data_IF_060650172152
#
_entry.id   IF_060650172152
#
_cell.length_a   1.000
_cell.length_b   1.000
_cell.length_c   1.000
_cell.angle_alpha   90.00
_cell.angle_beta   90.00
_cell.angle_gamma   90.00
#
_symmetry.space_group_name_H-M   'P 1'
#
loop_
_entity.id
_entity.type
_entity.pdbx_description
1 polymer ?
#
# COMPACT_ATOMS: atom_id res chain seq x y z
N UNK A 1 -5.33 -8.74 8.45
CA UNK A 1 -5.02 -7.81 7.05
C UNK A 1 -6.06 -6.81 7.27
N UNK A 2 -6.26 -5.49 7.43
CA UNK A 2 -7.79 -5.00 6.91
C UNK A 2 -8.16 -5.06 5.16
N UNK A 3 -8.99 -5.97 5.03
CA UNK A 3 -9.64 -6.43 3.82
C UNK A 3 -10.22 -5.07 3.53
N UNK A 4 -10.56 -3.94 3.98
CA UNK A 4 -11.31 -2.89 3.73
C UNK A 4 -10.16 -1.59 2.66
N UNK A 5 -9.27 -1.50 3.22
CA UNK A 5 -8.06 -0.81 3.76
C UNK A 5 -6.63 -1.38 2.13
N UNK A 6 -7.02 -2.63 1.84
CA UNK A 6 -6.61 -3.68 0.82
C UNK A 6 -7.59 -2.93 -0.44
N UNK A 7 -8.84 -3.14 -0.14
CA UNK A 7 -9.38 -2.98 -1.47
C UNK A 7 -9.51 -1.77 -1.73
N UNK A 8 -9.39 -0.62 -0.75
CA UNK A 8 -9.46 0.63 -1.23
C UNK A 8 -8.22 0.92 -2.20
N UNK A 9 -7.09 0.39 -1.41
CA UNK A 9 -6.02 0.52 -2.33
C UNK A 9 -5.69 0.06 -3.69
N UNK A 10 -7.07 -1.32 -4.20
CA UNK A 10 -6.76 -1.92 -5.09
C UNK A 10 -7.57 -1.42 -5.91
N UNK A 11 -8.57 -0.36 -5.76
CA UNK A 11 -9.78 0.42 -6.26
C UNK A 11 -9.29 1.53 -6.79
N UNK A 12 -8.43 2.24 -5.92
CA UNK A 12 -7.93 3.58 -6.36
C UNK A 12 -6.61 2.83 -7.52
N UNK A 13 -5.85 2.21 -7.41
CA UNK A 13 -5.08 1.49 -8.78
C UNK A 13 -5.54 1.54 -9.91
N UNK A 14 -7.02 0.80 -10.14
CA UNK A 14 -7.63 0.80 -11.06
C UNK A 14 -8.19 2.01 -11.22
N UNK A 15 -8.46 3.03 -10.89
CA UNK A 15 -9.20 4.09 -11.22
C UNK A 15 -8.13 5.24 -11.48
N UNK A 16 -6.46 5.01 -11.26
CA UNK A 16 -5.20 5.83 -11.50
C UNK A 16 -4.96 5.09 -13.06
N UNK A 17 -5.11 3.37 -13.33
CA UNK A 17 -4.87 2.98 -14.37
C UNK A 17 -6.15 3.35 -15.64
N UNK A 18 -7.09 3.88 -14.89
CA UNK A 18 -8.47 4.14 -15.90
C UNK A 18 -7.99 5.68 -16.17
N UNK A 19 -7.20 6.43 -16.03
CA UNK A 19 -7.04 7.84 -15.99
C UNK A 19 -8.31 8.78 -15.30
N UNK A 20 -9.23 7.69 -14.33
CA UNK A 20 -10.07 8.51 -13.46
C UNK A 20 -9.56 9.16 -12.25
N UNK A 21 -8.85 8.60 -11.68
CA UNK A 21 -8.16 9.97 -10.76
C UNK A 21 -6.39 10.21 -10.80
N UNK A 22 -5.80 11.55 -10.44
CA UNK A 22 -4.51 11.80 -10.70
C UNK A 22 -3.66 10.93 -9.38
N UNK A 23 -2.48 11.25 -10.14
CA UNK A 23 -1.43 10.57 -9.10
C UNK A 23 -1.65 10.81 -7.73
N UNK A 24 -1.92 12.29 -7.51
CA UNK A 24 -1.79 12.24 -5.82
C UNK A 24 -2.91 11.96 -5.10
N UNK A 25 -4.27 12.27 -6.17
CA UNK A 25 -5.29 11.34 -5.84
C UNK A 25 -4.78 9.92 -5.07
N UNK A 26 -4.61 9.45 -5.95
CA UNK A 26 -4.13 7.67 -6.04
C UNK A 26 -3.04 7.64 -4.42
N UNK A 27 -2.07 8.25 -4.45
CA UNK A 27 -1.21 8.31 -3.56
C UNK A 27 -1.92 8.67 -2.37
N UNK A 28 -2.24 9.33 -2.15
CA UNK A 28 -3.76 9.60 -0.55
C UNK A 28 -4.39 8.72 -0.16
N UNK A 29 -5.37 7.55 -1.63
CA UNK A 29 -6.25 6.66 -0.75
C UNK A 29 -5.10 5.42 -0.47
N UNK A 30 -3.75 4.97 -1.43
CA UNK A 30 -2.51 3.87 -1.13
C UNK A 30 -2.19 4.02 -0.07
N UNK A 31 -1.51 5.19 0.42
CA UNK A 31 -0.95 5.39 1.16
C UNK A 31 -0.75 4.55 3.17
N UNK A 32 -2.20 4.92 2.92
CA UNK A 32 -2.74 4.13 4.24
C UNK A 32 -2.37 3.08 4.25
N UNK A 33 -2.88 2.41 3.18
CA UNK A 33 -2.67 0.37 3.16
C UNK A 33 -1.30 0.51 3.01
N UNK A 34 -0.50 0.92 2.59
CA UNK A 34 1.13 0.63 2.48
C UNK A 34 2.04 0.75 4.04
N UNK A 35 1.40 2.20 4.60
CA UNK A 35 1.91 2.72 5.60
C UNK A 35 1.77 1.12 6.83
N UNK A 36 0.22 0.51 6.70
CA UNK A 36 0.18 -0.33 7.46
C UNK A 36 0.68 -1.76 7.29
N UNK A 37 0.65 -2.03 5.83
CA UNK A 37 1.04 -3.34 5.80
C UNK A 37 2.98 -2.95 6.10
N UNK A 38 3.53 -1.89 6.03
CA UNK A 38 5.08 -2.21 5.78
C UNK A 38 5.07 -1.90 7.94
N UNK A 39 4.32 -1.19 8.70
CA UNK A 39 4.50 -1.08 9.67
C UNK A 39 4.35 -2.84 10.30
N UNK A 40 3.39 -3.31 9.84
CA UNK A 40 3.13 -4.99 9.96
C UNK A 40 4.79 -5.81 10.10
N UNK A 41 4.87 -5.25 8.78
CA UNK A 41 5.85 -5.94 8.03
C UNK A 41 7.75 -5.84 9.06
N UNK A 42 7.80 -4.82 9.48
CA UNK A 42 8.61 -4.36 10.46
C UNK A 42 8.49 -4.80 11.78
N UNK A 43 7.22 -5.07 12.15
CA UNK A 43 6.82 -5.87 13.63
C UNK A 43 6.94 -7.12 13.49
N UNK A 44 6.82 -7.48 12.09
CA UNK A 44 7.02 -9.71 12.66
C UNK A 44 8.55 -9.48 12.44
N UNK A 45 9.07 -8.64 11.52
CA UNK A 45 10.77 -9.06 11.02
C UNK A 45 11.38 -8.95 12.18
N UNK A 46 11.30 -7.81 12.88
CA UNK A 46 11.91 -7.63 14.42
C UNK A 46 11.62 -8.68 15.15
N UNK A 47 10.58 -9.19 15.63
CA UNK A 47 10.21 -10.76 16.22
C UNK A 47 11.00 -11.33 15.72
N UNK A 48 11.43 -12.03 14.42
CA UNK A 48 12.22 -12.92 13.75
C UNK A 48 13.48 -12.71 13.49
N UNK A 49 13.90 -11.57 13.59
CA UNK A 49 15.24 -11.51 13.60
C UNK A 49 15.34 -11.26 11.94
N UNK A 50 14.61 -10.83 11.20
CA UNK A 50 14.66 -10.92 9.54
C UNK A 50 14.61 -9.63 9.09
N UNK A 51 15.03 -9.38 7.43
CA UNK A 51 15.14 -8.01 7.10
C UNK A 51 13.39 -7.74 7.02
N UNK A 52 12.92 -6.83 6.71
CA UNK A 52 11.29 -6.53 6.36
C UNK A 52 11.17 -6.06 4.95
N UNK A 53 10.28 -6.67 4.26
CA UNK A 53 9.76 -6.63 3.07
C UNK A 53 8.80 -5.81 2.87
N UNK A 54 9.16 -4.37 2.59
CA UNK A 54 8.50 -3.21 2.79
C UNK A 54 7.82 -2.72 0.88
N UNK A 55 7.13 -2.05 0.68
CA UNK A 55 6.60 -1.58 -0.19
C UNK A 55 6.42 -0.61 -0.33
N UNK A 56 6.38 0.78 -1.12
CA UNK A 56 5.96 1.68 -2.18
C UNK A 56 4.87 1.77 -2.76
N UNK A 57 4.58 2.98 -2.69
CA UNK A 57 3.09 3.57 -3.92
C UNK A 57 3.56 3.22 -5.10
N UNK A 58 5.02 3.80 -5.86
CA UNK A 58 5.80 3.50 -6.84
C UNK A 58 5.61 2.19 -7.25
N UNK A 59 6.03 0.73 -6.39
CA UNK A 59 6.18 -0.09 -6.78
C UNK A 59 4.46 -0.99 -6.91
N UNK A 60 3.69 -0.25 -5.93
CA UNK A 60 2.04 -0.58 -6.33
C UNK A 60 1.40 0.08 -7.66
N UNK A 61 1.29 0.75 -7.96
CA UNK A 61 0.87 1.36 -9.12
C UNK A 61 1.81 0.83 -10.13
N UNK A 62 2.80 0.30 -9.79
CA UNK A 62 3.58 -0.69 -11.37
C UNK A 62 2.76 -1.61 -11.65
#
# INVERSE_FOLDING_TARGET
MNKELRNLAEEARRSYRSSLINRDEAVKQINPFIEAYNKKSKEIAKKYNQRPKTISVASFLR
#
